data_IF_136089750134
#
_entry.id   IF_136089750134
#
_cell.length_a   1.000
_cell.length_b   1.000
_cell.length_c   1.000
_cell.angle_alpha   90.00
_cell.angle_beta   90.00
_cell.angle_gamma   90.00
#
_symmetry.space_group_name_H-M   'P 1'
#
loop_
_entity.id
_entity.type
_entity.pdbx_description
1 polymer ?
#
# COMPACT_ATOMS: atom_id res chain seq x y z
N UNK A 1 28.30 31.22 25.70
CA UNK A 1 26.51 30.81 25.48
C UNK A 1 26.07 30.26 26.36
N UNK A 2 24.84 30.96 26.39
CA UNK A 2 23.89 30.61 27.68
C UNK A 2 23.47 28.50 27.38
N UNK A 3 23.25 28.18 29.01
CA UNK A 3 22.64 26.85 28.83
C UNK A 3 21.03 26.43 27.84
N UNK A 4 20.55 27.40 27.81
CA UNK A 4 19.62 27.35 27.01
C UNK A 4 20.58 27.00 25.27
N UNK A 5 20.79 27.89 24.80
CA UNK A 5 21.07 28.15 23.84
C UNK A 5 21.83 26.68 23.36
N UNK A 6 22.58 25.97 24.66
CA UNK A 6 23.77 25.27 23.96
C UNK A 6 22.55 23.90 23.56
N UNK A 7 21.55 23.69 24.84
CA UNK A 7 20.26 22.93 24.37
C UNK A 7 19.60 22.57 23.25
N UNK A 8 19.22 24.05 23.20
CA UNK A 8 18.46 24.75 21.41
C UNK A 8 19.03 23.91 20.23
N UNK A 9 20.63 24.18 20.03
CA UNK A 9 21.61 23.52 18.96
C UNK A 9 21.38 21.91 19.01
N UNK A 10 21.37 21.18 20.67
CA UNK A 10 21.58 20.13 20.08
C UNK A 10 20.65 19.51 19.71
N UNK A 11 19.27 19.98 20.13
CA UNK A 11 17.94 19.39 19.72
C UNK A 11 17.93 19.46 18.09
N UNK A 12 18.12 20.88 18.10
CA UNK A 12 18.36 20.91 16.36
C UNK A 12 19.03 19.78 15.74
N UNK A 13 20.48 19.42 16.04
CA UNK A 13 21.06 18.87 15.19
C UNK A 13 20.69 17.33 15.64
N UNK A 14 20.10 16.66 16.60
CA UNK A 14 19.29 15.31 16.73
C UNK A 14 17.56 15.29 16.35
N UNK A 15 17.55 16.24 15.96
CA UNK A 15 16.01 16.48 15.05
C UNK A 15 16.31 16.37 13.44
N UNK A 16 17.33 16.97 13.49
CA UNK A 16 18.16 16.67 11.59
C UNK A 16 18.39 15.45 11.08
N UNK A 17 19.35 14.91 12.08
CA UNK A 17 19.70 13.58 12.19
C UNK A 17 18.46 12.44 11.97
N UNK A 18 17.58 12.51 12.67
CA UNK A 18 16.24 11.86 13.24
C UNK A 18 15.37 12.03 11.34
N UNK A 19 15.67 13.13 11.12
CA UNK A 19 14.65 13.07 9.97
C UNK A 19 15.31 12.78 8.10
N UNK A 20 16.77 13.01 8.82
CA UNK A 20 17.68 12.30 7.50
C UNK A 20 17.32 10.53 7.97
N UNK A 21 17.58 10.05 8.90
CA UNK A 21 17.34 8.61 8.50
C UNK A 21 15.85 8.23 8.47
N UNK A 22 14.74 9.07 8.88
CA UNK A 22 13.37 8.78 8.47
C UNK A 22 13.64 9.07 6.77
N UNK A 23 13.95 9.86 6.47
CA UNK A 23 13.63 10.11 5.30
C UNK A 23 14.57 8.49 4.14
N UNK A 24 15.49 8.33 4.79
CA UNK A 24 16.20 7.62 4.47
C UNK A 24 15.11 5.85 4.23
N UNK A 25 14.33 5.38 5.43
CA UNK A 25 13.78 4.50 5.82
C UNK A 25 12.78 4.72 4.39
N UNK A 26 11.50 5.63 4.40
CA UNK A 26 10.56 5.80 3.67
C UNK A 26 11.18 5.74 2.32
N UNK A 27 12.54 6.23 1.38
CA UNK A 27 12.10 5.98 0.30
C UNK A 27 12.96 4.57 0.10
N UNK A 28 13.28 4.13 0.93
CA UNK A 28 13.87 2.37 0.56
C UNK A 28 12.52 1.90 0.30
N UNK A 29 12.39 0.86 -0.63
CA UNK A 29 11.86 0.03 -1.04
C UNK A 29 10.93 -0.87 -0.32
N UNK A 30 12.36 -1.59 0.42
CA UNK A 30 11.90 -2.83 1.23
C UNK A 30 10.69 -2.19 2.42
N UNK A 31 9.69 -3.46 2.46
CA UNK A 31 8.51 -2.86 3.52
C UNK A 31 8.32 -4.35 3.92
N UNK A 32 8.87 -4.52 5.59
CA UNK A 32 8.43 -5.11 6.47
C UNK A 32 7.31 -4.31 7.80
N UNK A 33 6.60 -5.63 8.46
CA UNK A 33 6.01 -5.51 9.68
C UNK A 33 6.71 -4.34 10.12
N UNK A 34 7.89 -4.29 10.97
CA UNK A 34 8.76 -3.70 11.49
C UNK A 34 8.98 -2.05 10.79
N UNK A 35 9.21 -2.26 9.67
CA UNK A 35 9.64 -0.95 8.97
C UNK A 35 8.40 -0.08 8.91
N UNK A 36 7.42 -0.90 9.10
CA UNK A 36 5.85 -0.47 8.77
C UNK A 36 4.85 0.43 10.24
N UNK A 37 5.83 -0.25 11.17
CA UNK A 37 5.27 0.09 12.71
C UNK A 37 6.39 1.35 12.85
N UNK A 38 7.52 1.24 12.22
CA UNK A 38 8.67 2.22 12.71
C UNK A 38 7.92 3.52 12.00
N UNK A 39 7.82 3.91 10.86
CA UNK A 39 7.07 4.88 9.67
C UNK A 39 5.80 5.22 10.65
N UNK A 40 4.90 4.69 10.92
CA UNK A 40 3.65 5.15 11.44
C UNK A 40 3.97 5.94 12.67
N UNK A 41 4.85 5.14 13.92
CA UNK A 41 5.00 5.77 15.23
C UNK A 41 5.81 6.19 15.67
N UNK A 42 6.96 6.49 14.44
CA UNK A 42 8.39 7.24 15.09
C UNK A 42 7.91 9.11 14.92
N UNK A 43 7.02 9.02 13.93
CA UNK A 43 6.81 11.03 14.39
C UNK A 43 6.32 11.24 15.47
N UNK A 44 5.16 10.55 15.70
CA UNK A 44 3.99 10.40 16.46
C UNK A 44 5.31 10.43 17.72
N UNK A 45 5.93 9.40 18.06
CA UNK A 45 7.04 9.22 19.39
C UNK A 45 8.20 10.54 19.40
N UNK A 46 8.23 10.64 18.05
CA UNK A 46 8.96 12.19 18.18
C UNK A 46 8.58 13.27 18.46
N UNK A 47 7.72 13.34 18.14
CA UNK A 47 6.76 14.58 18.76
C UNK A 47 6.53 14.65 19.89
N UNK A 48 6.49 13.79 20.61
CA UNK A 48 6.06 13.23 21.95
C UNK A 48 6.85 13.67 22.84
N UNK A 49 7.78 13.31 22.54
CA UNK A 49 9.40 13.88 23.45
C UNK A 49 9.84 15.25 22.75
N UNK A 50 9.85 15.57 21.93
CA UNK A 50 9.62 17.12 21.43
C UNK A 50 8.84 18.16 22.24
N UNK A 51 7.59 17.71 22.55
CA UNK A 51 6.50 18.24 23.27
C UNK A 51 7.04 18.17 24.83
N UNK A 52 7.04 16.87 24.87
CA UNK A 52 8.09 16.82 26.14
C UNK A 52 8.82 18.06 26.82
N UNK A 53 10.05 18.11 26.30
CA UNK A 53 11.45 18.80 26.20
C UNK A 53 11.15 20.56 26.22
N UNK A 54 10.14 20.64 25.03
CA UNK A 54 9.63 21.58 24.88
C UNK A 54 8.60 22.36 25.86
N UNK A 55 8.37 21.59 26.68
CA UNK A 55 6.68 21.80 27.24
C UNK A 55 6.44 23.39 27.82
N UNK A 56 7.57 24.37 28.19
CA UNK A 56 7.26 25.32 28.54
C UNK A 56 7.30 26.52 28.01
N UNK A 57 7.12 25.99 26.33
CA UNK A 57 6.61 26.86 25.08
C UNK A 57 5.41 27.01 24.90
N UNK A 58 4.81 28.42 24.83
CA UNK A 58 3.00 28.45 24.61
C UNK A 58 2.38 27.67 23.33
N UNK A 59 3.10 27.64 22.02
CA UNK A 59 3.25 27.57 20.70
C UNK A 59 3.04 25.68 20.65
N UNK A 60 3.47 25.17 21.84
CA UNK A 60 3.50 24.00 21.99
C UNK A 60 2.36 23.11 22.40
N UNK A 61 1.63 23.71 23.34
CA UNK A 61 0.32 23.95 23.91
C UNK A 61 -0.75 23.90 22.81
N UNK A 62 -0.44 24.89 21.51
CA UNK A 62 -1.14 25.15 20.54
C UNK A 62 -1.14 23.93 19.77
N UNK A 63 0.02 23.87 19.55
CA UNK A 63 0.17 22.21 18.44
C UNK A 63 0.07 21.17 19.15
N UNK A 64 -0.04 20.82 20.47
CA UNK A 64 -0.87 19.69 21.23
C UNK A 64 -2.04 19.56 20.83
N UNK A 65 -2.75 21.30 21.18
CA UNK A 65 -4.46 20.92 21.21
C UNK A 65 -4.84 20.77 19.62
N UNK A 66 -4.22 20.79 18.74
CA UNK A 66 -4.73 21.01 17.29
C UNK A 66 -4.69 19.85 16.80
N UNK A 67 -3.79 18.58 17.49
CA UNK A 67 -3.13 17.41 17.17
C UNK A 67 -4.30 16.38 17.88
N UNK A 68 -4.85 16.86 18.92
CA UNK A 68 -5.91 16.57 19.59
C UNK A 68 -7.52 16.47 19.26
N UNK A 69 -7.39 17.77 18.48
CA UNK A 69 -8.85 18.27 18.06
C UNK A 69 -8.81 17.43 16.36
N UNK A 70 -8.04 18.03 16.11
CA UNK A 70 -7.85 17.05 14.47
C UNK A 70 -8.05 15.24 14.69
N UNK A 71 -7.31 14.87 15.48
CA UNK A 71 -7.63 13.15 15.99
C UNK A 71 -8.49 13.21 16.34
N UNK A 72 -9.61 13.88 17.12
CA UNK A 72 -11.19 13.71 17.41
C UNK A 72 -12.08 14.20 16.32
N UNK A 73 -11.77 15.40 15.41
CA UNK A 73 -12.25 15.37 14.25
C UNK A 73 -12.21 14.17 13.36
N UNK A 74 -11.02 13.61 13.13
CA UNK A 74 -10.67 12.07 12.14
C UNK A 74 -11.95 10.60 12.90
N UNK A 75 -11.78 10.68 14.20
CA UNK A 75 -12.68 10.11 14.70
C UNK A 75 -14.09 9.97 14.62
N UNK A 76 -14.70 10.82 14.45
CA UNK A 76 -15.93 11.60 14.49
C UNK A 76 -16.50 11.57 13.09
N UNK A 77 -15.78 11.32 11.98
CA UNK A 77 -16.00 11.42 10.35
C UNK A 77 -17.04 10.39 10.48
N UNK A 78 -18.13 10.78 9.64
CA UNK A 78 -19.32 9.81 9.30
C UNK A 78 -18.72 9.21 7.84
N UNK A 79 -18.71 7.54 8.30
CA UNK A 79 -18.77 6.89 7.10
C UNK A 79 -19.39 6.78 5.98
N UNK A 80 -19.01 7.34 5.43
CA UNK A 80 -19.83 7.70 3.92
C UNK A 80 -19.52 6.28 2.94
N UNK A 81 -20.77 6.05 2.47
CA UNK A 81 -20.69 4.44 1.67
C UNK A 81 -20.06 4.91 0.65
N UNK A 82 -18.80 4.30 0.10
CA UNK A 82 -18.80 4.20 -1.50
C UNK A 82 -19.22 3.14 -2.42
N UNK A 83 -19.51 3.06 -3.85
CA UNK A 83 -19.95 2.19 -4.43
C UNK A 83 -18.68 0.89 -4.59
N UNK A 84 -18.97 -0.38 -4.62
CA UNK A 84 -18.28 -1.36 -5.15
C UNK A 84 -17.30 -0.68 -6.20
N UNK A 85 -17.81 0.10 -7.48
CA UNK A 85 -17.66 0.06 -8.76
C UNK A 85 -16.24 1.54 -8.38
N UNK A 86 -16.46 2.36 -7.44
CA UNK A 86 -15.84 2.98 -7.10
C UNK A 86 -14.78 2.80 -6.50
N UNK A 87 -14.63 2.08 -5.50
CA UNK A 87 -13.13 1.26 -4.62
C UNK A 87 -12.82 0.43 -5.96
N UNK A 88 -13.40 -0.33 -6.97
CA UNK A 88 -12.88 -1.02 -8.33
C UNK A 88 -12.28 -0.39 -9.06
N UNK A 89 -12.54 0.70 -9.53
CA UNK A 89 -12.05 1.94 -10.31
C UNK A 89 -10.83 1.87 -10.20
N UNK A 90 -10.85 2.68 -8.58
CA UNK A 90 -9.64 3.45 -7.43
C UNK A 90 -8.46 2.63 -7.33
N UNK A 91 -9.23 1.48 -7.32
CA UNK A 91 -7.66 0.03 -7.23
C UNK A 91 -7.26 0.09 -8.57
N UNK A 92 -8.12 -0.14 -9.86
CA UNK A 92 -7.20 -0.07 -10.87
C UNK A 92 -6.41 1.18 -11.88
N UNK A 93 -6.56 2.42 -11.00
CA UNK A 93 -6.15 3.58 -11.13
C UNK A 93 -4.67 3.44 -10.28
N UNK A 94 -5.22 3.22 -9.12
CA UNK A 94 -3.57 3.48 -7.98
C UNK A 94 -3.02 2.28 -8.72
N UNK A 95 -3.26 0.87 -8.84
CA UNK A 95 -2.10 0.21 -9.96
C UNK A 95 -1.84 0.73 -11.04
N UNK A 96 -2.45 1.24 -11.87
CA UNK A 96 -1.33 1.59 -13.41
C UNK A 96 -0.38 2.98 -12.99
N UNK A 97 -0.46 2.98 -11.88
CA UNK A 97 0.43 4.41 -11.46
C UNK A 97 1.80 3.84 -11.36
N UNK A 98 1.91 2.47 -11.11
CA UNK A 98 3.48 1.86 -10.86
C UNK A 98 3.70 1.36 -12.26
N UNK A 99 3.52 1.44 -13.53
CA UNK A 99 3.42 1.33 -14.68
C UNK A 99 5.10 1.61 -14.58
N UNK A 100 5.83 1.10 -15.37
CA UNK A 100 7.38 0.78 -15.39
C UNK A 100 8.52 1.01 -13.90
N UNK A 101 7.76 1.06 -12.85
CA UNK A 101 8.38 1.17 -11.53
C UNK A 101 9.29 -0.06 -11.46
N UNK A 102 10.62 0.45 -11.43
CA UNK A 102 11.11 -1.19 -11.02
C UNK A 102 11.03 -2.36 -10.22
N UNK A 103 11.27 -3.41 -10.63
CA UNK A 103 10.73 -4.41 -10.38
C UNK A 103 11.77 -4.67 -8.78
N UNK A 104 11.50 -4.94 -7.85
CA UNK A 104 12.49 -4.63 -6.17
C UNK A 104 11.75 -6.13 -5.33
N UNK A 105 11.84 -7.45 -4.72
CA UNK A 105 11.58 -8.31 -3.89
C UNK A 105 11.79 -7.73 -2.42
N UNK A 106 10.66 -7.72 -2.20
CA UNK A 106 10.22 -7.19 -1.33
C UNK A 106 9.80 -5.89 -0.93
N UNK A 107 9.83 -4.98 -2.25
CA UNK A 107 9.29 -4.05 -2.18
C UNK A 107 7.76 -3.29 -2.53
N UNK A 108 7.91 -2.14 -1.87
CA UNK A 108 6.33 -1.61 -2.04
C UNK A 108 5.95 -0.17 -1.92
N UNK A 109 6.93 0.12 -3.40
CA UNK A 109 7.15 1.77 -3.00
C UNK A 109 7.40 1.82 -5.11
N UNK A 110 7.47 3.33 -5.22
CA UNK A 110 7.31 3.93 -6.84
C UNK A 110 9.05 3.87 -7.15
N UNK A 111 10.69 3.08 -6.18
CA UNK A 111 11.58 3.24 -6.08
C UNK A 111 11.62 1.81 -6.61
N UNK A 112 10.74 0.58 -5.93
CA UNK A 112 10.89 -0.61 -6.17
C UNK A 112 9.45 -1.24 -5.63
N UNK A 113 9.29 -2.11 -6.76
CA UNK A 113 7.82 -2.67 -5.82
C UNK A 113 7.70 -4.54 -6.51
N UNK A 114 7.69 -5.18 -5.99
CA UNK A 114 7.56 -6.59 -6.33
C UNK A 114 5.92 -7.26 -6.67
N UNK A 115 5.76 -8.39 -6.86
CA UNK A 115 4.40 -8.69 -7.38
C UNK A 115 3.60 -8.62 -6.79
N UNK A 116 3.65 -9.15 -5.15
CA UNK A 116 2.60 -8.80 -4.07
C UNK A 116 2.18 -7.80 -3.89
N UNK A 117 4.10 -6.98 -3.60
CA UNK A 117 3.66 -5.33 -3.17
C UNK A 117 2.76 -4.88 -4.16
N UNK A 118 2.88 -4.92 -5.54
CA UNK A 118 1.77 -4.29 -6.65
C UNK A 118 0.31 -4.09 -6.08
N UNK A 119 0.08 -5.62 -6.04
CA UNK A 119 -1.45 -5.65 -5.64
C UNK A 119 -2.01 -5.02 -4.58
N UNK A 120 -1.01 -4.95 -2.88
CA UNK A 120 -1.12 -4.64 -1.82
C UNK A 120 -1.02 -3.60 -2.01
N UNK A 121 -0.14 -2.82 -2.74
CA UNK A 121 0.09 -1.24 -2.38
C UNK A 121 -1.33 -0.52 -3.40
N UNK A 122 -1.39 -0.97 -4.33
CA UNK A 122 -2.50 -0.31 -5.04
C UNK A 122 -3.94 -0.50 -4.31
N UNK A 123 -4.55 -1.45 -3.59
CA UNK A 123 -5.30 -1.47 -2.70
C UNK A 123 -5.45 -0.84 -1.43
N UNK A 124 -4.27 -0.56 -0.92
CA UNK A 124 -3.73 0.42 0.33
C UNK A 124 -3.89 1.58 -0.12
N UNK A 125 -3.55 2.20 -1.31
CA UNK A 125 -3.53 3.63 -2.36
C UNK A 125 -4.66 4.00 -2.27
N UNK A 126 -5.92 3.00 -3.26
CA UNK A 126 -7.29 3.03 -3.01
C UNK A 126 -7.69 3.57 -2.27
N UNK A 127 -7.54 2.04 -0.80
CA UNK A 127 -8.72 2.94 0.52
C UNK A 127 -8.26 4.02 1.20
N UNK A 128 -7.42 4.30 1.04
CA UNK A 128 -6.40 5.64 1.97
C UNK A 128 -6.86 6.61 1.22
N UNK A 129 -7.07 6.64 -0.43
CA UNK A 129 -7.34 7.84 -1.03
C UNK A 129 -9.74 7.93 -0.84
N UNK A 130 -9.43 7.01 -1.23
CA UNK A 130 -11.19 6.94 -0.29
C UNK A 130 -11.67 7.39 1.04
N UNK A 131 -10.92 7.01 1.99
CA UNK A 131 -10.56 7.04 3.25
C UNK A 131 -10.50 8.99 3.49
N UNK A 132 -9.85 9.55 2.57
CA UNK A 132 -9.55 10.88 2.91
C UNK A 132 -10.96 11.51 2.08
N UNK A 133 -11.16 11.39 0.90
CA UNK A 133 -12.07 12.02 -0.23
C UNK A 133 -13.40 12.26 0.47
N UNK A 134 -13.65 10.89 1.03
CA UNK A 134 -15.03 10.39 2.10
C UNK A 134 -15.24 10.66 3.20
N UNK A 135 -13.99 11.02 3.97
CA UNK A 135 -14.12 11.27 5.69
C UNK A 135 -14.33 9.82 6.25
N UNK A 136 -13.82 8.27 5.67
CA UNK A 136 -14.18 7.77 6.39
C UNK A 136 -13.11 6.84 6.88
N UNK A 137 -13.59 6.87 8.10
CA UNK A 137 -12.27 5.98 9.43
C UNK A 137 -12.54 4.14 8.98
N UNK A 138 -13.40 3.80 8.47
CA UNK A 138 -13.38 2.06 7.79
C UNK A 138 -12.93 2.40 6.82
N UNK A 139 -12.56 3.29 5.50
CA UNK A 139 -11.90 2.82 4.34
C UNK A 139 -10.04 3.30 5.00
N UNK A 140 -9.89 4.04 6.00
CA UNK A 140 -8.75 4.43 6.41
C UNK A 140 -7.68 3.13 7.11
N UNK A 141 -8.96 2.57 8.43
CA UNK A 141 -8.78 1.36 8.77
C UNK A 141 -8.52 0.65 8.35
N UNK A 142 -9.20 -0.09 7.14
CA UNK A 142 -8.68 -1.10 6.13
C UNK A 142 -7.25 -1.31 5.18
N UNK A 143 -7.23 0.46 4.95
CA UNK A 143 -5.92 0.77 3.94
C UNK A 143 -4.73 0.35 5.42
N UNK A 144 -4.69 1.11 6.48
CA UNK A 144 -3.85 1.01 7.45
C UNK A 144 -3.54 -1.00 7.96
N UNK A 145 -4.81 -1.38 8.42
CA UNK A 145 -4.82 -3.38 8.41
C UNK A 145 -4.06 -3.95 6.93
N UNK A 146 -4.06 -3.50 5.91
CA UNK A 146 -3.27 -4.32 4.65
C UNK A 146 -1.92 -3.57 4.73
N UNK A 147 -1.67 -2.37 5.24
CA UNK A 147 -0.21 -1.43 5.11
C UNK A 147 0.54 -2.43 6.19
N UNK A 148 0.19 -2.80 7.24
CA UNK A 148 0.83 -3.75 8.64
C UNK A 148 1.39 -4.68 8.27
N UNK A 149 0.58 -5.56 7.32
CA UNK A 149 0.37 -7.19 7.11
C UNK A 149 1.20 -7.14 5.76
N UNK A 150 2.38 -7.87 5.92
CA UNK A 150 3.51 -7.87 4.18
C UNK A 150 2.62 -9.63 4.44
N UNK A 151 2.09 -9.90 2.72
CA UNK A 151 1.98 -11.29 2.86
C UNK A 151 2.14 -11.50 0.91
N UNK A 152 2.32 -12.73 0.58
CA UNK A 152 2.79 -13.36 -0.58
C UNK A 152 2.13 -13.49 -1.51
N UNK A 153 2.24 -13.80 -2.61
CA UNK A 153 1.70 -14.21 -3.46
C UNK A 153 1.09 -15.81 -3.36
N UNK A 154 1.49 -16.66 -2.65
CA UNK A 154 1.00 -17.79 -2.06
C UNK A 154 0.16 -17.25 -1.38
N UNK A 155 0.56 -16.61 0.18
CA UNK A 155 -0.67 -16.28 1.23
C UNK A 155 -2.40 -15.84 0.28
N UNK A 156 -2.01 -14.89 -1.12
CA UNK A 156 -2.91 -14.35 -1.48
C UNK A 156 -3.73 -15.58 -2.37
N UNK A 157 -2.98 -16.59 -2.70
CA UNK A 157 -4.21 -17.74 -3.63
C UNK A 157 -4.61 -18.61 -1.90
N UNK A 158 -4.44 -18.57 -0.99
CA UNK A 158 -4.62 -18.92 0.28
C UNK A 158 -6.03 -18.39 1.01
N UNK A 159 -6.28 -17.40 0.72
CA UNK A 159 -7.06 -16.13 0.76
C UNK A 159 -6.64 -15.61 2.20
N UNK A 160 -5.80 -14.89 2.24
CA UNK A 160 -5.07 -14.33 3.45
C UNK A 160 -5.66 -13.67 4.08
N UNK A 161 -6.08 -14.15 5.35
CA UNK A 161 -7.21 -13.76 6.59
C UNK A 161 -8.46 -13.44 5.90
N UNK A 162 -8.82 -14.12 4.83
CA UNK A 162 -10.06 -13.50 4.39
C UNK A 162 -10.51 -12.53 3.88
N UNK A 163 -9.05 -11.68 3.51
CA UNK A 163 -9.60 -10.56 2.58
C UNK A 163 -9.34 -10.94 0.78
N UNK A 164 -9.54 -12.66 0.35
CA UNK A 164 -9.95 -12.40 -1.08
C UNK A 164 -10.89 -13.76 -1.00
N UNK A 165 -11.49 -13.74 -2.05
CA UNK A 165 -12.75 -15.07 -2.68
C UNK A 165 -11.91 -15.38 -3.93
N UNK A 166 -11.36 -16.65 -3.65
CA UNK A 166 -11.12 -18.02 -5.18
C UNK A 166 -12.67 -17.72 -6.31
N UNK A 167 -12.37 -17.19 -7.22
CA UNK A 167 -13.50 -17.21 -8.30
C UNK A 167 -13.05 -18.70 -9.30
N UNK A 168 -12.49 -18.46 -9.89
CA UNK A 168 -11.80 -19.92 -10.68
C UNK A 168 -10.96 -19.92 -10.54
N UNK A 169 -10.27 -21.40 -11.04
CA UNK A 169 -8.56 -22.11 -11.26
C UNK A 169 -8.89 -21.94 -12.98
N UNK A 170 -7.68 -21.41 -13.46
CA UNK A 170 -7.55 -21.77 -14.76
C UNK A 170 -5.94 -22.24 -15.79
N UNK A 171 -6.20 -22.79 -16.57
CA UNK A 171 -4.82 -23.74 -16.88
C UNK A 171 -4.06 -22.71 -17.60
N UNK A 172 -4.47 -22.42 -18.74
CA UNK A 172 -3.34 -21.17 -19.10
C UNK A 172 -4.22 -19.63 -19.41
N UNK A 173 -4.00 -18.40 -19.22
CA UNK A 173 -4.25 -17.32 -19.73
C UNK A 173 -4.50 -17.14 -20.76
N UNK A 174 -3.65 -17.34 -21.86
CA UNK A 174 -3.71 -16.79 -23.28
C UNK A 174 -4.73 -17.50 -23.77
N UNK A 175 -5.84 -18.41 -23.23
CA UNK A 175 -6.82 -19.19 -23.74
C UNK A 175 -7.95 -18.30 -23.33
N UNK A 176 -7.92 -18.13 -22.08
CA UNK A 176 -8.99 -17.67 -20.82
C UNK A 176 -10.01 -16.75 -21.40
N UNK A 177 -11.16 -17.10 -21.32
CA UNK A 177 -12.51 -15.95 -21.53
C UNK A 177 -12.63 -14.94 -20.34
N UNK A 178 -11.87 -13.29 -20.84
CA UNK A 178 -11.91 -12.55 -20.12
C UNK A 178 -13.44 -12.18 -19.66
N UNK A 179 -14.48 -12.59 -20.15
CA UNK A 179 -15.86 -12.00 -20.05
C UNK A 179 -15.97 -12.63 -18.49
N UNK A 180 -15.38 -13.20 -17.88
CA UNK A 180 -15.87 -13.70 -16.59
C UNK A 180 -14.94 -13.34 -15.58
N UNK A 181 -14.23 -12.50 -15.82
CA UNK A 181 -14.06 -11.82 -14.69
C UNK A 181 -14.35 -9.89 -14.63
N UNK A 182 -13.72 -9.21 -13.69
CA UNK A 182 -13.88 -8.25 -14.19
C UNK A 182 -12.33 -7.20 -13.50
N UNK A 183 -12.12 -6.15 -14.19
CA UNK A 183 -10.78 -5.19 -13.40
C UNK A 183 -11.03 -5.27 -12.15
N UNK A 184 -10.11 -5.19 -11.40
CA UNK A 184 -9.26 -5.27 -10.18
C UNK A 184 -9.37 -6.90 -9.79
N UNK A 185 -9.47 -7.70 -10.83
CA UNK A 185 -9.43 -9.29 -10.27
C UNK A 185 -8.05 -9.84 -10.45
N UNK A 186 -7.49 -10.07 -9.47
CA UNK A 186 -6.21 -11.09 -9.00
C UNK A 186 -6.13 -12.33 -9.75
N UNK A 187 -4.90 -12.29 -10.50
CA UNK A 187 -4.54 -13.76 -10.92
C UNK A 187 -3.07 -14.74 -9.82
N UNK A 188 -3.24 -15.45 -9.52
CA UNK A 188 -1.87 -15.95 -8.64
C UNK A 188 -1.53 -17.49 -9.66
N UNK A 189 -0.20 -17.45 -9.74
CA UNK A 189 0.10 -18.70 -10.36
C UNK A 189 -0.12 -20.08 -9.40
N UNK A 190 -0.39 -21.49 -9.98
CA UNK A 190 -1.05 -22.40 -9.58
C UNK A 190 0.30 -22.46 -8.20
N UNK A 191 1.47 -22.48 -8.37
CA UNK A 191 2.59 -22.29 -7.05
C UNK A 191 2.68 -21.72 -6.37
N UNK A 192 2.12 -20.45 -6.67
CA UNK A 192 2.15 -19.40 -5.27
C UNK A 192 3.13 -18.81 -5.60
N UNK A 193 4.38 -18.66 -6.64
CA UNK A 193 5.11 -17.07 -7.09
C UNK A 193 4.74 -16.41 -7.10
N UNK A 194 3.77 -15.80 -8.31
CA UNK A 194 3.49 -14.92 -9.02
C UNK A 194 2.53 -14.24 -8.75
N UNK A 195 2.11 -13.22 -8.96
CA UNK A 195 0.54 -12.60 -8.88
C UNK A 195 0.84 -11.21 -10.01
N UNK A 196 -0.61 -11.15 -10.24
CA UNK A 196 -1.10 -9.92 -11.09
C UNK A 196 -2.51 -9.66 -11.41
N UNK A 197 -2.67 -8.74 -11.74
CA UNK A 197 -3.74 -7.96 -11.18
C UNK A 197 -5.00 -7.63 -12.82
N UNK A 198 -6.07 -8.07 -13.08
CA UNK A 198 -6.34 -7.37 -14.58
C UNK A 198 -6.91 -5.48 -14.50
N UNK A 199 -6.63 -5.03 -15.09
CA UNK A 199 -7.19 -3.87 -15.50
C UNK A 199 -7.74 -3.58 -16.39
N UNK A 200 -8.60 -4.66 -17.11
CA UNK A 200 -9.47 -4.71 -18.08
C UNK A 200 -8.96 -4.71 -19.86
N UNK A 201 -10.24 -4.93 -20.50
CA UNK A 201 -9.35 -4.91 -22.26
C UNK A 201 -8.36 -5.48 -22.46
N UNK A 202 -8.91 -7.34 -22.15
CA UNK A 202 -7.77 -8.45 -21.64
C UNK A 202 -6.46 -7.92 -21.54
N UNK A 203 -6.31 -7.12 -20.26
CA UNK A 203 -4.91 -6.36 -19.73
C UNK A 203 -4.31 -6.40 -18.53
N UNK A 204 -3.29 -7.00 -17.79
CA UNK A 204 -2.84 -7.38 -16.83
C UNK A 204 -1.57 -6.48 -16.59
N UNK A 205 -1.72 -6.13 -15.71
CA UNK A 205 -0.77 -5.26 -14.72
C UNK A 205 0.01 -6.49 -13.73
N UNK A 206 1.68 -6.04 -14.13
CA UNK A 206 2.35 -7.15 -12.92
C UNK A 206 3.70 -6.86 -12.41
N UNK A 207 4.55 -7.20 -11.39
CA UNK A 207 5.60 -6.50 -11.35
C UNK A 207 6.37 -7.67 -12.26
N UNK A 208 7.08 -7.75 -13.62
CA UNK A 208 7.55 -8.59 -13.21
C UNK A 208 8.90 -8.96 -13.14
N UNK A 209 9.88 -9.96 -12.76
CA UNK A 209 11.24 -10.01 -12.41
C UNK A 209 11.46 -10.36 -13.87
N UNK A 210 11.29 -11.04 -14.91
CA UNK A 210 11.93 -11.38 -16.34
C UNK A 210 12.32 -9.56 -16.63
N UNK A 211 11.15 -8.86 -16.60
CA UNK A 211 11.14 -7.50 -17.41
C UNK A 211 12.13 -6.52 -16.29
N UNK A 212 12.60 -7.35 -15.56
CA UNK A 212 12.86 -6.13 -14.25
C UNK A 212 12.34 -4.99 -13.86
N UNK A 213 10.68 -5.35 -13.93
CA UNK A 213 10.01 -3.28 -14.06
C UNK A 213 8.38 -3.83 -14.06
N UNK A 214 7.49 -2.98 -13.82
CA UNK A 214 6.45 -3.13 -13.83
C UNK A 214 5.52 -3.50 -14.95
N UNK A 215 4.62 -4.17 -15.48
CA UNK A 215 4.47 -3.89 -17.24
C UNK A 215 2.74 -4.42 -17.10
N UNK A 216 2.21 -3.26 -18.56
CA UNK A 216 1.11 -3.56 -18.55
C UNK A 216 0.74 -4.44 -19.46
N UNK A 217 0.27 -5.81 -19.76
CA UNK A 217 0.55 -6.71 -21.17
C UNK A 217 -0.73 -7.21 -21.66
N UNK A 218 -1.25 -7.04 -22.69
CA UNK A 218 -2.91 -8.11 -23.27
C UNK A 218 -2.31 -9.74 -23.39
N UNK A 219 -3.43 -9.84 -22.81
CA UNK A 219 -3.24 -11.93 -23.00
C UNK A 219 -4.28 -12.08 -24.39
N UNK A 220 -3.97 -12.54 -25.74
CA UNK A 220 -2.95 -13.71 -25.25
C UNK A 220 -1.47 -12.94 -25.33
N UNK A 221 -0.32 -13.12 -24.72
CA UNK A 221 1.36 -13.06 -24.89
C UNK A 221 2.20 -14.30 -25.06
N UNK A 222 2.96 -14.57 -26.14
CA UNK A 222 3.92 -15.12 -26.29
C UNK A 222 5.49 -14.87 -25.52
N UNK A 223 5.21 -14.02 -25.22
CA UNK A 223 6.83 -13.57 -24.68
C UNK A 223 6.65 -13.69 -22.98
N UNK A 224 5.24 -13.95 -22.31
CA UNK A 224 5.29 -13.79 -21.35
C UNK A 224 4.87 -15.60 -20.63
N UNK A 225 5.81 -15.52 -19.95
CA UNK A 225 5.77 -16.71 -19.14
C UNK A 225 4.59 -17.54 -18.63
N UNK A 226 4.68 -16.98 -17.55
CA UNK A 226 3.61 -16.85 -16.46
C UNK A 226 1.88 -16.85 -17.34
N UNK A 227 1.83 -16.61 -18.77
CA UNK A 227 0.48 -16.91 -19.01
C UNK A 227 0.14 -18.54 -19.51
N UNK A 228 1.43 -18.77 -19.82
CA UNK A 228 1.21 -20.12 -19.73
C UNK A 228 1.07 -21.37 -18.63
N UNK A 229 1.35 -20.36 -17.39
CA UNK A 229 0.81 -21.23 -16.11
C UNK A 229 -0.78 -21.55 -15.78
N UNK A 230 -0.97 -22.65 -15.13
CA UNK A 230 -1.96 -23.11 -14.70
C UNK A 230 -1.74 -22.22 -13.22
N UNK A 231 -3.12 -21.54 -13.03
CA UNK A 231 -3.73 -20.16 -12.07
C UNK A 231 -4.63 -20.03 -11.21
N UNK A 232 -4.69 -19.63 -10.14
CA UNK A 232 -6.09 -19.43 -9.88
C UNK A 232 -6.22 -17.72 -9.76
N UNK A 233 -7.80 -17.83 -10.14
CA UNK A 233 -8.29 -16.26 -9.86
C UNK A 233 -9.38 -15.94 -8.68
N UNK A 234 -9.06 -14.77 -8.33
CA UNK A 234 -9.19 -14.14 -6.98
C UNK A 234 -10.01 -12.56 -7.18
N UNK A 235 -10.88 -12.45 -6.44
CA UNK A 235 -11.00 -11.34 -5.87
C UNK A 235 -11.02 -10.41 -4.38
N UNK A 236 -10.49 -9.54 -4.33
CA UNK A 236 -10.66 -8.84 -3.14
C UNK A 236 -12.32 -8.43 -2.57
N UNK A 237 -11.96 -9.22 -1.05
CA UNK A 237 -13.76 -9.11 -0.65
C UNK A 237 -14.10 -7.71 -0.21
N UNK A 238 -13.59 -6.52 -0.61
CA UNK A 238 -13.87 -5.23 -1.22
C UNK A 238 -14.59 -4.28 -2.06
N UNK A 239 -15.02 -5.81 -2.84
CA UNK A 239 -15.70 -5.54 -4.46
C UNK A 239 -17.18 -6.42 -3.94
N UNK A 240 -17.16 -6.59 -2.64
CA UNK A 240 -18.77 -7.66 -2.57
C UNK A 240 -19.58 -6.22 -1.83
#
# INVERSE_FOLDING_TARGET
>A
MSRNKRKTIILLKLTILYLLAYCVIIISPIRTKLISLFILFSPITYLLVLLFILRKKLILKIIGSIVIVFTIILFSLKNRCVSIEEIRNTYVIELIKYENTRYVWGGENINGIDCSGLVRKGMINALFKLGVRNLSSKYLYEAFKIYINDFSAKSIKEEYKNMFTKLLEIDNLNTFDHSQIMAGDILVTSNGVHTFAYVGNNKWIQADPGSNKVIVEAAPSKNNQWYEMKSVILRWKYFY
#
